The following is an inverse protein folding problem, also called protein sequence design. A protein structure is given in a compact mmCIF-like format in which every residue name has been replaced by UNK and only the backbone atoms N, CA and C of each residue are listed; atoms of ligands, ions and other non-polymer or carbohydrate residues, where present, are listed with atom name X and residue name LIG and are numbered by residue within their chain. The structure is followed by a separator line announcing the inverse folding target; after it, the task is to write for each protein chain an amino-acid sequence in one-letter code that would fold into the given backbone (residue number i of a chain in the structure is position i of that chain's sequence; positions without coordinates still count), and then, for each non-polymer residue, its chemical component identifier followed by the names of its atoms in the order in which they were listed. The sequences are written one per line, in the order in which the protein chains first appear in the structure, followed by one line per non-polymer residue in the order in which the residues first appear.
data_IF_595864466816
#
_entry.id   IF_595864466816
#
_cell.length_a   1.000
_cell.length_b   1.000
_cell.length_c   1.000
_cell.angle_alpha   90.00
_cell.angle_beta   90.00
_cell.angle_gamma   90.00
#
_symmetry.space_group_name_H-M   'P 1'
#
loop_
_entity.id
_entity.type
_entity.pdbx_description
1 polymer ?
#
# COMPACT_ATOMS: atom_id res chain seq x y z
N UNK A 1 23.33 -42.37 51.24
CA UNK A 1 24.39 -42.69 52.29
C UNK A 1 23.03 -43.62 53.44
N UNK A 2 23.15 -44.88 53.12
CA UNK A 2 22.89 -45.85 54.11
C UNK A 2 23.23 -46.64 55.51
N UNK A 3 23.10 -46.37 56.17
CA UNK A 3 23.82 -47.33 57.05
C UNK A 3 23.01 -48.82 57.35
N UNK A 4 24.11 -49.82 56.86
CA UNK A 4 23.70 -50.91 57.33
C UNK A 4 24.10 -50.99 58.74
N UNK A 5 23.28 -51.79 59.61
CA UNK A 5 23.24 -52.15 61.45
C UNK A 5 23.07 -53.85 61.36
N UNK A 6 24.15 -54.97 61.57
CA UNK A 6 24.07 -55.96 61.60
C UNK A 6 23.14 -56.07 63.51
N UNK A 7 22.47 -56.92 63.28
CA UNK A 7 22.44 -57.39 65.35
C UNK A 7 23.50 -59.00 65.67
N UNK A 8 24.16 -58.38 66.84
CA UNK A 8 24.82 -59.70 67.17
C UNK A 8 24.00 -60.81 67.83
N UNK A 9 24.23 -61.81 67.62
CA UNK A 9 24.04 -63.33 68.36
C UNK A 9 24.68 -63.29 69.22
N UNK A 10 23.94 -63.56 70.38
CA UNK A 10 24.39 -64.24 71.82
C UNK A 10 23.27 -65.20 72.08
N UNK A 11 24.27 -66.69 71.87
CA UNK A 11 23.73 -67.99 72.24
C UNK A 11 24.07 -67.92 73.43
N UNK A 12 23.26 -67.80 74.51
CA UNK A 12 23.29 -68.44 75.79
C UNK A 12 23.32 -69.72 76.32
N UNK A 13 24.43 -70.11 77.11
CA UNK A 13 24.98 -71.13 78.18
C UNK A 13 23.18 -72.26 78.01
N UNK A 14 23.57 -73.55 77.88
CA UNK A 14 23.18 -74.68 78.83
C UNK A 14 23.72 -76.13 78.91
N UNK A 15 23.54 -76.15 79.97
CA UNK A 15 23.60 -77.56 80.97
C UNK A 15 23.18 -77.21 82.50
N UNK A 16 21.80 -77.80 83.06
CA UNK A 16 21.44 -77.71 84.10
C UNK A 16 21.19 -79.89 83.82
N UNK A 17 21.32 -80.22 85.04
CA UNK A 17 20.53 -81.15 85.56
C UNK A 17 21.16 -82.58 86.61
N UNK A 18 20.68 -82.49 87.92
CA UNK A 18 20.03 -83.28 88.62
C UNK A 18 19.65 -82.71 90.08
N UNK A 19 18.55 -82.63 90.30
CA UNK A 19 18.04 -83.86 91.51
C UNK A 19 16.30 -83.80 91.93
N UNK A 20 16.41 -85.23 91.47
CA UNK A 20 15.58 -85.89 91.68
C UNK A 20 14.26 -85.45 92.98
N UNK A 21 13.29 -85.91 93.63
CA UNK A 21 12.48 -85.91 94.97
C UNK A 21 11.64 -84.63 95.18
N UNK A 22 10.48 -84.41 94.52
CA UNK A 22 9.39 -83.79 95.39
C UNK A 22 8.39 -83.72 94.59
N UNK A 23 7.77 -85.04 94.62
CA UNK A 23 6.51 -85.16 93.60
C UNK A 23 5.02 -85.13 93.47
N UNK A 24 4.67 -84.39 94.74
CA UNK A 24 3.21 -83.98 95.08
C UNK A 24 2.83 -83.14 95.58
N UNK A 25 3.65 -81.81 96.06
CA UNK A 25 3.09 -80.29 96.88
C UNK A 25 3.65 -79.50 95.62
N UNK A 26 4.23 -79.74 94.78
CA UNK A 26 5.09 -79.14 93.41
C UNK A 26 3.68 -78.88 92.40
N UNK A 27 3.41 -79.55 91.96
CA UNK A 27 1.78 -80.24 91.29
C UNK A 27 0.94 -78.65 91.33
N UNK A 28 0.48 -78.25 92.36
CA UNK A 28 -0.29 -77.03 92.73
C UNK A 28 0.22 -75.86 92.66
N UNK A 29 1.54 -75.73 92.45
CA UNK A 29 2.32 -74.43 92.59
C UNK A 29 2.53 -74.69 90.77
N UNK A 30 3.16 -75.75 89.80
CA UNK A 30 3.46 -75.89 89.15
C UNK A 30 1.93 -75.34 87.94
N UNK A 31 0.38 -75.87 88.76
CA UNK A 31 -0.57 -75.90 88.57
C UNK A 31 -0.98 -74.49 88.03
N UNK A 32 -0.71 -73.98 89.22
CA UNK A 32 -1.09 -72.29 89.56
C UNK A 32 0.11 -71.00 88.34
N UNK A 33 1.19 -72.27 88.60
CA UNK A 33 2.38 -70.92 87.48
C UNK A 33 2.12 -71.42 86.19
N UNK A 34 1.41 -72.12 85.76
CA UNK A 34 1.23 -72.77 84.53
C UNK A 34 0.06 -72.04 83.89
N UNK A 35 -1.05 -72.14 84.76
CA UNK A 35 -2.08 -70.81 84.51
C UNK A 35 -1.81 -69.47 84.48
N UNK A 36 -0.72 -69.10 84.91
CA UNK A 36 -0.15 -68.04 85.04
C UNK A 36 0.28 -67.71 83.58
N UNK A 37 1.17 -68.28 83.29
CA UNK A 37 1.87 -68.75 81.66
C UNK A 37 1.04 -68.55 80.68
N UNK A 38 -0.16 -69.17 80.52
CA UNK A 38 -1.42 -69.36 79.57
C UNK A 38 -1.82 -68.60 79.40
N UNK A 39 -2.63 -67.69 80.88
CA UNK A 39 -2.76 -66.48 80.67
C UNK A 39 -2.01 -65.47 80.01
N UNK A 40 -0.69 -64.92 80.35
CA UNK A 40 0.33 -64.27 79.78
C UNK A 40 -0.02 -64.72 78.15
N UNK A 41 0.86 -66.04 77.83
CA UNK A 41 0.74 -66.03 76.38
C UNK A 41 -0.67 -65.71 75.76
N UNK A 42 -1.82 -65.98 76.30
CA UNK A 42 -3.12 -65.53 75.55
C UNK A 42 -3.12 -63.69 75.06
N UNK A 43 -2.45 -63.23 76.64
CA UNK A 43 -2.32 -61.93 76.31
C UNK A 43 -1.82 -61.12 75.41
N UNK A 44 -0.60 -61.91 75.16
CA UNK A 44 0.65 -61.90 74.25
C UNK A 44 0.42 -62.30 72.91
N UNK A 45 -0.71 -63.43 72.66
CA UNK A 45 -1.35 -63.53 71.60
C UNK A 45 -2.55 -62.33 71.09
N UNK A 46 -3.19 -62.03 72.13
CA UNK A 46 -3.94 -60.86 71.67
C UNK A 46 -3.15 -59.55 71.33
N UNK A 47 -1.89 -59.15 71.90
CA UNK A 47 -1.20 -58.23 71.11
C UNK A 47 -0.52 -57.82 70.05
N UNK A 48 -0.15 -59.57 69.75
CA UNK A 48 0.38 -60.07 68.53
C UNK A 48 -0.33 -59.71 67.68
N UNK A 49 -1.92 -60.25 67.86
CA UNK A 49 -2.91 -59.85 66.61
C UNK A 49 -3.44 -58.12 66.44
N UNK A 50 -3.24 -57.84 67.49
CA UNK A 50 -3.50 -56.48 67.48
C UNK A 50 -2.17 -55.64 66.38
N UNK A 51 -1.33 -56.13 67.26
CA UNK A 51 0.01 -55.06 66.34
C UNK A 51 -0.25 -55.20 65.08
N UNK A 52 -0.18 -56.96 64.66
CA UNK A 52 -0.44 -57.43 63.04
C UNK A 52 -1.55 -56.59 62.26
N UNK A 53 -2.66 -56.69 62.43
CA UNK A 53 -3.73 -55.74 62.47
C UNK A 53 -3.39 -54.09 62.00
N UNK A 54 -3.08 -53.65 62.87
CA UNK A 54 -2.10 -52.08 62.76
C UNK A 54 -1.03 -51.83 61.66
N UNK A 55 -0.03 -52.82 61.88
CA UNK A 55 0.59 -52.66 60.40
C UNK A 55 -0.13 -53.17 59.18
N UNK A 56 -0.91 -54.21 59.15
CA UNK A 56 -1.51 -54.38 57.67
C UNK A 56 -2.42 -53.14 57.72
N UNK A 57 -2.97 -52.74 58.45
CA UNK A 57 -3.80 -50.69 58.20
C UNK A 57 -2.74 -50.11 57.79
N UNK A 58 -1.71 -49.82 58.63
CA UNK A 58 -0.64 -48.97 57.85
C UNK A 58 -0.16 -49.19 56.48
N UNK A 59 -0.03 -50.48 56.19
CA UNK A 59 0.78 -50.65 54.98
C UNK A 59 -0.08 -50.37 54.25
N UNK A 60 -1.39 -50.77 53.85
CA UNK A 60 -2.80 -50.65 53.18
C UNK A 60 -3.00 -48.50 53.42
N UNK A 61 -2.72 -47.92 54.07
CA UNK A 61 -3.14 -46.80 53.92
C UNK A 61 -1.49 -45.99 53.27
N UNK A 62 -0.21 -47.06 53.27
CA UNK A 62 0.99 -46.15 52.52
C UNK A 62 0.84 -46.00 51.41
N UNK A 63 0.55 -47.69 50.79
CA UNK A 63 0.35 -47.89 49.40
C UNK A 63 -1.27 -46.66 49.09
N UNK A 64 -2.44 -46.57 49.89
CA UNK A 64 -2.95 -45.36 48.97
C UNK A 64 -2.21 -43.95 48.77
N UNK A 65 -1.74 -43.56 49.86
CA UNK A 65 -0.71 -42.45 49.78
C UNK A 65 0.20 -42.67 48.17
N UNK A 66 1.18 -43.55 48.48
CA UNK A 66 1.97 -43.66 46.97
C UNK A 66 0.68 -43.64 46.23
N UNK A 67 -0.24 -44.60 45.95
CA UNK A 67 -1.09 -44.43 44.59
C UNK A 67 -1.52 -42.64 44.40
N UNK A 68 -1.88 -42.37 45.51
CA UNK A 68 -2.36 -40.58 45.58
C UNK A 68 -1.51 -40.04 44.84
N UNK A 69 0.28 -40.27 45.54
CA UNK A 69 1.10 -39.54 45.00
C UNK A 69 1.60 -39.49 43.28
N UNK A 70 1.24 -40.60 42.51
CA UNK A 70 1.58 -41.35 41.45
C UNK A 70 0.89 -40.31 40.51
N UNK A 71 -0.36 -40.59 41.00
CA UNK A 71 -1.43 -39.58 40.05
C UNK A 71 -1.29 -38.23 39.88
N UNK A 72 -0.52 -37.76 41.39
CA UNK A 72 0.01 -36.17 41.11
C UNK A 72 0.62 -35.89 40.39
N UNK A 73 1.65 -37.10 40.30
CA UNK A 73 3.08 -36.79 39.72
C UNK A 73 2.74 -36.82 37.92
N UNK A 74 2.11 -37.81 37.70
CA UNK A 74 1.13 -38.09 36.23
C UNK A 74 0.64 -36.58 35.83
N UNK A 75 -0.40 -35.70 37.10
CA UNK A 75 -1.17 -35.17 36.41
C UNK A 75 -0.37 -33.65 36.35
N UNK A 76 1.06 -33.47 37.17
CA UNK A 76 1.79 -32.65 37.16
C UNK A 76 2.76 -32.91 35.63
N UNK A 77 2.87 -33.76 35.01
CA UNK A 77 3.85 -34.04 33.44
C UNK A 77 3.15 -34.19 32.71
N UNK A 78 1.84 -34.65 33.01
CA UNK A 78 0.84 -34.15 31.54
C UNK A 78 0.74 -32.53 31.76
N UNK A 79 0.54 -31.50 33.01
CA UNK A 79 0.28 -30.20 32.88
C UNK A 79 1.76 -30.15 32.51
N UNK A 80 2.84 -30.26 32.66
CA UNK A 80 4.17 -30.15 32.16
C UNK A 80 4.43 -30.00 30.58
N UNK A 81 4.23 -30.79 30.12
CA UNK A 81 4.15 -31.10 28.61
C UNK A 81 2.89 -30.27 28.11
N UNK A 82 1.87 -29.71 28.29
CA UNK A 82 1.12 -29.41 27.82
C UNK A 82 1.27 -27.70 27.50
N UNK A 83 1.78 -27.30 28.86
CA UNK A 83 2.13 -25.88 29.13
C UNK A 83 3.39 -25.66 27.73
N UNK A 84 4.34 -26.60 27.91
CA UNK A 84 5.57 -26.69 27.32
C UNK A 84 5.56 -26.67 26.01
N UNK A 85 4.26 -27.29 25.46
CA UNK A 85 3.61 -27.87 23.77
C UNK A 85 3.20 -25.90 23.67
N UNK A 86 2.42 -25.55 24.49
CA UNK A 86 1.96 -24.03 24.09
C UNK A 86 2.83 -22.84 24.04
N UNK A 87 3.61 -23.43 24.89
CA UNK A 87 5.34 -22.15 25.12
C UNK A 87 5.38 -22.27 23.61
N UNK A 88 5.96 -23.66 22.85
CA UNK A 88 6.80 -23.68 21.89
C UNK A 88 5.77 -23.17 20.35
N UNK A 89 4.49 -23.26 20.39
CA UNK A 89 3.67 -22.43 19.90
C UNK A 89 3.62 -21.32 19.46
N UNK A 90 3.75 -20.64 20.82
CA UNK A 90 3.38 -19.33 20.99
C UNK A 90 4.68 -18.44 20.53
N UNK A 91 5.94 -19.72 20.76
CA UNK A 91 7.25 -18.93 20.50
C UNK A 91 7.09 -18.75 18.43
N UNK A 92 6.53 -19.65 17.91
CA UNK A 92 6.29 -19.97 16.66
C UNK A 92 5.46 -18.95 16.23
N UNK A 93 3.95 -18.20 16.62
CA UNK A 93 3.08 -17.39 16.46
C UNK A 93 3.94 -16.17 16.45
N UNK A 94 4.77 -16.15 17.59
CA UNK A 94 5.62 -14.78 17.91
C UNK A 94 5.85 -14.47 16.49
N UNK A 95 7.32 -15.85 16.33
CA UNK A 95 8.24 -15.55 15.21
C UNK A 95 7.77 -15.41 13.29
N UNK A 96 6.51 -15.68 13.42
CA UNK A 96 5.43 -15.31 12.58
C UNK A 96 5.01 -13.94 12.18
N UNK A 97 4.36 -13.39 13.23
CA UNK A 97 4.14 -12.19 13.42
C UNK A 97 5.26 -11.41 13.50
N UNK A 98 6.23 -11.49 14.23
CA UNK A 98 7.53 -10.60 13.96
C UNK A 98 7.74 -10.97 11.88
N UNK A 99 8.11 -11.68 11.78
CA UNK A 99 8.52 -11.60 10.09
C UNK A 99 7.13 -11.01 9.38
N UNK A 100 5.81 -11.05 9.97
CA UNK A 100 5.20 -10.57 8.99
C UNK A 100 5.02 -8.96 9.02
N UNK A 101 4.74 -8.20 10.84
CA UNK A 101 5.50 -6.79 10.88
C UNK A 101 6.35 -6.58 10.36
N UNK A 102 7.72 -7.62 10.03
CA UNK A 102 8.89 -6.83 9.27
C UNK A 102 8.70 -6.51 7.83
N UNK A 103 8.33 -7.45 7.32
CA UNK A 103 7.53 -7.20 6.03
C UNK A 103 6.85 -6.08 5.40
N UNK A 104 5.31 -5.62 6.68
CA UNK A 104 4.67 -4.30 6.43
C UNK A 104 5.43 -3.31 6.75
N UNK A 105 6.69 -2.91 7.87
CA UNK A 105 7.67 -2.20 7.76
C UNK A 105 8.44 -1.93 6.84
N UNK A 106 8.58 -2.64 5.85
CA UNK A 106 9.38 -2.33 4.99
C UNK A 106 8.45 -2.37 3.57
N UNK A 107 7.42 -2.69 3.31
CA UNK A 107 6.32 -2.00 2.37
C UNK A 107 6.16 -0.47 2.87
N UNK A 108 6.00 -0.57 3.94
CA UNK A 108 5.88 1.16 3.99
C UNK A 108 6.98 2.16 4.15
N UNK A 109 8.32 1.45 4.39
CA UNK A 109 8.96 2.42 3.57
C UNK A 109 9.23 2.26 2.17
N UNK A 110 8.82 1.60 1.66
CA UNK A 110 9.27 1.15 -0.24
C UNK A 110 7.65 2.26 -0.44
N UNK A 111 6.36 2.39 -0.13
CA UNK A 111 5.37 3.45 -0.19
C UNK A 111 5.89 4.95 0.10
N UNK A 112 6.12 5.45 1.38
CA UNK A 112 6.62 6.38 1.83
C UNK A 112 7.97 7.04 0.64
N UNK A 113 9.24 5.78 0.43
CA UNK A 113 9.92 6.54 -0.75
C UNK A 113 9.41 6.93 -1.94
N UNK A 114 8.28 5.99 -2.76
CA UNK A 114 7.51 6.63 -3.85
C UNK A 114 6.84 8.07 -3.63
N UNK A 115 5.66 7.90 -2.80
CA UNK A 115 5.30 9.36 -2.47
C UNK A 115 6.18 10.52 -2.49
N UNK A 116 7.54 10.33 -1.79
CA UNK A 116 8.75 11.46 -1.87
C UNK A 116 9.19 11.24 -3.35
N UNK A 117 9.15 11.03 -3.92
CA UNK A 117 9.43 10.57 -5.38
C UNK A 117 8.25 11.90 -6.60
N UNK A 118 7.00 10.82 -6.22
CA UNK A 118 5.87 11.71 -6.51
C UNK A 118 5.73 13.02 -6.39
N UNK A 119 6.12 13.50 -5.27
CA UNK A 119 6.12 14.43 -4.38
C UNK A 119 7.05 15.67 -5.23
N UNK A 120 8.02 15.07 -5.59
CA UNK A 120 9.03 15.83 -5.69
C UNK A 120 8.79 16.00 -7.57
N UNK A 121 8.64 15.40 -8.83
CA UNK A 121 7.85 14.98 -9.81
C UNK A 121 6.77 15.99 -9.85
N UNK A 122 5.97 16.37 -9.13
CA UNK A 122 4.73 17.15 -8.85
C UNK A 122 5.68 18.62 -8.91
N UNK A 123 6.06 18.58 -7.88
CA UNK A 123 6.85 19.90 -7.81
C UNK A 123 8.10 20.57 -8.63
N UNK A 124 8.23 19.67 -9.92
CA UNK A 124 9.01 19.46 -11.03
C UNK A 124 7.89 20.25 -12.08
N UNK A 125 7.02 19.23 -12.42
CA UNK A 125 6.06 19.77 -13.11
C UNK A 125 4.80 21.38 -13.09
N UNK A 126 4.87 21.41 -11.50
CA UNK A 126 4.38 22.90 -11.06
C UNK A 126 5.58 23.84 -11.67
N UNK A 127 6.59 23.68 -11.60
CA UNK A 127 7.53 24.29 -12.15
C UNK A 127 7.59 24.93 -13.06
N UNK A 128 7.83 24.18 -14.38
CA UNK A 128 7.47 23.99 -15.80
C UNK A 128 6.55 24.32 -16.35
N UNK A 129 5.10 24.45 -15.62
CA UNK A 129 3.39 25.17 -16.12
C UNK A 129 4.47 26.46 -16.02
N UNK A 130 4.44 27.15 -14.45
CA UNK A 130 4.86 28.34 -14.43
C UNK A 130 5.83 28.91 -15.81
N UNK A 131 6.92 28.12 -16.07
CA UNK A 131 7.82 28.75 -16.62
C UNK A 131 6.99 28.84 -18.20
N UNK A 132 6.32 27.87 -18.65
CA UNK A 132 5.94 27.77 -19.80
C UNK A 132 4.43 29.53 -19.97
N UNK A 133 3.87 29.42 -18.69
CA UNK A 133 3.05 30.70 -18.48
C UNK A 133 3.65 31.68 -18.72
N UNK A 134 4.87 32.10 -18.17
CA UNK A 134 5.75 33.31 -18.11
C UNK A 134 5.98 33.22 -19.93
N UNK A 135 6.64 32.29 -20.16
CA UNK A 135 6.68 32.53 -21.49
C UNK A 135 5.88 32.71 -22.79
N UNK A 136 4.36 32.38 -22.22
CA UNK A 136 2.91 32.61 -22.99
C UNK A 136 2.84 33.94 -23.25
N UNK A 137 3.00 34.61 -21.92
CA UNK A 137 2.50 35.87 -21.22
C UNK A 137 3.63 36.61 -21.88
N UNK A 138 4.83 36.72 -22.19
CA UNK A 138 5.68 37.36 -23.07
C UNK A 138 5.59 37.59 -24.43
N UNK A 139 5.69 35.32 -25.24
CA UNK A 139 4.88 35.73 -26.53
C UNK A 139 3.49 36.71 -26.92
N UNK A 140 2.57 36.80 -26.02
CA UNK A 140 1.38 37.65 -26.17
C UNK A 140 1.85 38.86 -25.99
N UNK A 141 2.50 39.23 -25.35
CA UNK A 141 3.06 40.80 -25.40
C UNK A 141 3.61 41.24 -26.92
N UNK A 142 4.64 40.17 -27.21
CA UNK A 142 4.92 40.71 -28.20
C UNK A 142 4.58 40.70 -29.58
N UNK A 143 3.42 39.99 -29.72
CA UNK A 143 2.65 39.57 -30.34
C UNK A 143 1.94 41.26 -30.60
N UNK A 144 1.28 41.58 -29.42
CA UNK A 144 0.27 43.02 -28.85
C UNK A 144 1.45 43.86 -29.87
N UNK A 145 2.60 43.98 -29.36
CA UNK A 145 3.15 45.00 -29.84
C UNK A 145 3.65 45.05 -31.63
N UNK A 146 3.75 43.37 -32.10
CA UNK A 146 4.14 43.87 -33.43
C UNK A 146 2.75 43.64 -34.32
N UNK A 147 2.14 43.66 -33.60
CA UNK A 147 0.58 44.21 -34.29
C UNK A 147 0.27 45.42 -34.17
N UNK A 148 0.84 46.25 -33.10
CA UNK A 148 0.32 47.91 -32.80
C UNK A 148 1.31 48.04 -34.19
N UNK A 149 2.84 47.65 -33.87
CA UNK A 149 3.79 48.40 -35.33
C UNK A 149 3.20 47.72 -36.47
N UNK A 150 2.47 47.09 -36.79
CA UNK A 150 1.69 46.67 -38.25
C UNK A 150 0.91 47.82 -38.56
N UNK A 151 -0.06 48.17 -37.89
CA UNK A 151 -0.97 49.42 -37.90
C UNK A 151 -0.48 49.99 -38.32
N UNK A 152 0.76 50.43 -37.11
CA UNK A 152 1.21 52.03 -37.31
C UNK A 152 2.30 52.48 -39.12
N UNK A 153 2.48 51.32 -39.24
CA UNK A 153 3.44 51.04 -40.62
C UNK A 153 2.27 51.06 -41.51
N UNK A 154 1.07 50.59 -41.42
CA UNK A 154 0.06 50.64 -42.48
C UNK A 154 -0.71 52.31 -42.63
N UNK A 155 -1.12 53.02 -41.29
CA UNK A 155 -1.08 54.26 -41.56
C UNK A 155 -0.46 55.07 -41.90
N UNK A 156 0.84 55.13 -42.07
CA UNK A 156 1.78 55.75 -42.57
C UNK A 156 2.53 55.41 -43.93
N UNK A 157 2.19 53.96 -44.48
CA UNK A 157 1.45 53.89 -46.11
C UNK A 157 0.71 54.34 -46.77
N UNK A 158 -0.77 54.60 -46.02
CA UNK A 158 -1.58 55.24 -46.32
C UNK A 158 -1.64 56.64 -46.53
N UNK A 159 -1.28 57.31 -45.48
CA UNK A 159 -0.48 58.73 -45.54
C UNK A 159 0.07 58.82 -46.71
N UNK A 160 1.18 58.34 -46.74
CA UNK A 160 2.37 58.29 -48.14
C UNK A 160 1.70 57.91 -49.23
N UNK A 161 0.64 56.65 -49.49
CA UNK A 161 -0.51 57.27 -50.48
C UNK A 161 -1.03 58.38 -50.87
N UNK A 162 -1.78 58.83 -50.10
CA UNK A 162 -2.36 60.11 -50.45
C UNK A 162 -1.97 60.84 -50.51
N UNK A 163 -0.43 61.36 -50.17
CA UNK A 163 0.45 62.45 -50.63
C UNK A 163 0.81 62.30 -51.86
N UNK A 164 0.81 60.98 -52.25
CA UNK A 164 1.14 61.03 -54.00
C UNK A 164 0.30 60.66 -54.60
N UNK A 165 -1.21 60.45 -54.48
CA UNK A 165 -2.29 61.29 -55.46
C UNK A 165 -2.15 62.47 -55.13
N UNK A 166 -2.18 63.02 -54.02
CA UNK A 166 -2.42 64.97 -54.16
C UNK A 166 -1.28 65.30 -55.26
N UNK A 167 0.29 64.65 -54.95
CA UNK A 167 1.14 65.58 -55.67
C UNK A 167 0.76 65.48 -57.62
N UNK A 168 0.17 64.09 -57.71
CA UNK A 168 -0.13 63.14 -58.99
C UNK A 168 -0.95 64.41 -59.77
N UNK A 169 -1.93 64.56 -58.63
CA UNK A 169 -3.10 65.44 -58.97
C UNK A 169 -2.93 66.89 -59.66
N UNK A 170 -2.03 67.52 -58.76
CA UNK A 170 -0.90 68.51 -58.80
C UNK A 170 -0.25 68.65 -60.19
N UNK A 171 0.25 67.62 -60.50
CA UNK A 171 1.54 67.82 -61.58
C UNK A 171 0.15 67.85 -62.88
N UNK A 172 -0.91 66.79 -62.70
CA UNK A 172 -1.99 66.47 -63.87
C UNK A 172 -2.11 68.31 -64.17
N UNK A 173 -2.73 68.84 -63.35
CA UNK A 173 -3.29 70.09 -63.62
C UNK A 173 -2.65 70.95 -63.96
N UNK A 174 -1.02 70.84 -63.55
CA UNK A 174 0.17 71.82 -64.26
C UNK A 174 0.26 71.62 -65.74
N UNK A 175 0.29 69.96 -65.65
CA UNK A 175 0.54 69.69 -66.99
C UNK A 175 -0.31 70.32 -67.92
N UNK A 176 -1.89 70.43 -67.66
CA UNK A 176 -2.76 70.66 -68.17
C UNK A 176 -2.68 72.52 -68.91
N UNK A 177 -2.30 72.74 -67.68
CA UNK A 177 -2.32 74.79 -67.64
C UNK A 177 -0.98 74.60 -68.74
N UNK A 178 0.29 73.84 -68.60
CA UNK A 178 0.88 74.18 -69.93
C UNK A 178 0.56 74.11 -71.16
N UNK A 179 0.00 72.66 -71.02
CA UNK A 179 -0.59 72.53 -72.64
C UNK A 179 -1.61 73.63 -73.09
N UNK A 180 -2.64 74.40 -72.15
CA UNK A 180 -3.26 74.92 -72.64
C UNK A 180 -2.81 76.45 -73.00
N UNK A 181 -1.34 77.26 -72.40
CA UNK A 181 -0.69 77.93 -72.43
C UNK A 181 0.44 77.94 -74.06
N UNK A 182 0.80 76.24 -74.48
CA UNK A 182 1.40 75.98 -75.70
C UNK A 182 0.58 76.20 -76.89
N UNK A 183 -0.87 75.70 -76.36
CA UNK A 183 -2.11 75.95 -77.55
C UNK A 183 -2.54 77.09 -78.08
N UNK A 184 -2.24 78.30 -76.75
CA UNK A 184 -2.79 80.05 -76.89
C UNK A 184 -1.69 80.32 -77.45
N UNK A 185 -0.73 80.17 -77.32
CA UNK A 185 0.80 80.62 -78.16
C UNK A 185 0.57 80.29 -79.91
N UNK A 186 0.05 78.77 -80.42
CA UNK A 186 -0.36 78.63 -81.45
C UNK A 186 -1.26 78.83 -82.25
N UNK A 187 -1.73 79.62 -82.83
CA UNK A 187 -2.63 80.21 -83.52
C UNK A 187 -1.78 81.23 -84.40
N UNK A 188 -1.31 80.95 -85.26
CA UNK A 188 -2.09 80.94 -86.90
C UNK A 188 -2.19 79.75 -87.95
N UNK A 189 -3.24 79.54 -88.53
CA UNK A 189 -3.84 78.72 -89.20
C UNK A 189 -3.47 78.04 -90.85
N UNK A 190 -3.08 77.33 -91.44
CA UNK A 190 -4.23 75.80 -91.12
C UNK A 190 -3.18 74.29 -91.91
N UNK A 191 -3.69 73.18 -92.03
CA UNK A 191 -3.05 72.10 -92.81
C UNK A 191 -1.80 71.36 -92.98
N UNK A 192 -1.70 70.24 -93.13
CA UNK A 192 -1.69 68.82 -94.13
C UNK A 192 -0.83 67.95 -93.37
N UNK A 193 -1.32 66.79 -93.74
CA UNK A 193 -1.29 65.39 -93.72
C UNK A 193 0.56 65.31 -93.23
N UNK A 194 0.00 63.73 -92.40
CA UNK A 194 0.60 62.47 -92.76
C UNK A 194 2.08 61.90 -92.56
N UNK A 195 1.93 60.27 -92.08
CA UNK A 195 3.37 59.92 -92.06
C UNK A 195 3.73 59.58 -90.31
N UNK A 196 3.48 58.52 -89.95
CA UNK A 196 4.42 57.08 -90.25
C UNK A 196 4.96 56.84 -89.42
N UNK A 197 5.18 55.76 -88.30
CA UNK A 197 6.09 55.10 -87.73
C UNK A 197 7.16 55.70 -86.23
N UNK A 198 7.95 54.76 -85.95
CA UNK A 198 8.63 54.68 -84.74
C UNK A 198 8.20 54.31 -83.22
N UNK A 199 8.38 53.38 -82.31
CA UNK A 199 9.52 52.64 -82.12
C UNK A 199 9.22 51.11 -81.03
N UNK A 200 9.28 49.95 -81.50
CA UNK A 200 9.30 49.39 -80.67
C UNK A 200 11.07 49.63 -79.59
N UNK A 201 10.92 49.40 -78.56
CA UNK A 201 11.99 49.72 -77.65
C UNK A 201 11.34 48.80 -75.94
N UNK A 202 11.90 47.85 -76.23
CA UNK A 202 11.67 47.09 -74.49
C UNK A 202 12.64 47.61 -73.61
N UNK A 203 12.08 47.55 -72.49
CA UNK A 203 13.09 47.29 -71.01
C UNK A 203 12.10 46.65 -70.19
N UNK A 204 12.20 45.32 -69.36
CA UNK A 204 12.09 45.17 -68.08
C UNK A 204 11.39 45.28 -66.83
N UNK A 205 10.37 45.00 -66.66
CA UNK A 205 10.19 44.35 -65.17
C UNK A 205 9.29 43.62 -65.33
N UNK A 206 9.93 42.59 -64.36
CA UNK A 206 10.11 41.32 -63.95
C UNK A 206 9.27 41.01 -62.68
N UNK A 207 8.03 40.60 -63.07
CA UNK A 207 6.95 39.69 -62.03
C UNK A 207 7.88 39.03 -60.95
N UNK A 208 7.85 38.91 -59.78
CA UNK A 208 7.88 38.55 -58.74
C UNK A 208 6.73 37.81 -58.65
N UNK A 209 6.60 36.39 -59.36
CA UNK A 209 5.49 35.84 -58.59
C UNK A 209 5.68 35.02 -57.49
N UNK A 210 5.35 35.24 -56.47
CA UNK A 210 5.17 34.42 -55.30
C UNK A 210 4.48 33.71 -55.44
N UNK A 211 5.00 32.31 -55.75
CA UNK A 211 4.40 31.00 -55.64
C UNK A 211 3.55 30.62 -54.61
N UNK A 212 2.66 31.18 -54.85
CA UNK A 212 1.36 30.60 -53.63
C UNK A 212 0.93 29.15 -53.76
N UNK A 213 1.59 28.31 -53.41
CA UNK A 213 1.31 26.42 -53.57
C UNK A 213 2.02 26.01 -53.43
N UNK A 214 1.36 25.64 -51.99
CA UNK A 214 1.55 24.71 -50.95
C UNK A 214 0.62 24.20 -49.80
N UNK A 215 -0.66 23.67 -50.81
CA UNK A 215 -1.79 23.18 -50.10
C UNK A 215 -1.22 21.65 -49.95
N UNK A 216 -0.25 21.90 -48.67
CA UNK A 216 -0.40 20.93 -47.77
C UNK A 216 -1.53 20.25 -47.59
N UNK A 217 -1.71 19.24 -47.91
CA UNK A 217 -3.23 18.14 -47.81
C UNK A 217 -2.48 17.30 -46.03
N UNK A 218 -3.02 19.02 -45.16
CA UNK A 218 -3.40 17.82 -43.99
C UNK A 218 -4.77 17.02 -43.71
N UNK A 219 -4.31 15.90 -43.90
CA UNK A 219 -5.41 15.05 -43.58
C UNK A 219 -5.44 15.04 -42.25
N UNK A 220 -7.08 15.94 -42.24
CA UNK A 220 -7.73 15.92 -41.23
C UNK A 220 -8.30 13.97 -41.05
N UNK A 221 -6.89 13.74 -40.11
CA UNK A 221 -7.71 12.58 -39.20
C UNK A 221 -8.75 12.96 -38.22
N UNK A 222 -10.51 12.93 -38.64
CA UNK A 222 -11.77 12.66 -37.58
C UNK A 222 -10.80 12.21 -36.44
N UNK A 223 -10.07 12.52 -35.44
CA UNK A 223 -10.26 12.01 -34.25
C UNK A 223 -11.23 12.19 -33.43
N UNK A 224 -12.40 10.57 -33.56
CA UNK A 224 -13.79 10.65 -32.79
C UNK A 224 -12.98 10.42 -31.28
N UNK A 225 -13.32 12.09 -31.41
CA UNK A 225 -13.41 12.44 -29.16
C UNK A 225 -14.22 11.66 -28.81
N UNK A 226 -13.76 10.75 -28.25
CA UNK A 226 -14.62 9.86 -27.07
C UNK A 226 -15.60 10.83 -26.30
N UNK A 227 -16.91 10.59 -26.57
CA UNK A 227 -17.95 11.38 -25.84
C UNK A 227 -17.55 11.10 -24.57
N UNK A 228 -17.26 12.18 -23.96
CA UNK A 228 -17.02 12.80 -22.32
C UNK A 228 -18.00 12.89 -21.87
N UNK A 229 -18.41 11.36 -21.63
CA UNK A 229 -19.45 10.90 -20.42
C UNK A 229 -18.78 12.08 -19.20
N UNK A 230 -19.26 13.29 -18.93
CA UNK A 230 -19.42 13.86 -18.13
C UNK A 230 -19.56 13.42 -16.94
N UNK A 231 -19.06 12.14 -16.24
CA UNK A 231 -19.44 11.21 -14.88
C UNK A 231 -18.64 11.88 -14.13
N UNK A 232 -19.08 13.22 -13.81
CA UNK A 232 -18.42 14.34 -12.58
C UNK A 232 -18.12 13.20 -11.29
N UNK A 233 -16.86 13.01 -11.43
CA UNK A 233 -16.38 12.41 -10.39
C UNK A 233 -16.13 13.20 -8.90
N UNK A 234 -17.43 13.15 -8.47
CA UNK A 234 -17.51 14.24 -7.21
C UNK A 234 -17.37 13.08 -5.87
N UNK A 235 -15.67 13.39 -6.04
CA UNK A 235 -15.11 12.47 -4.55
C UNK A 235 -15.51 13.69 -3.29
N UNK A 236 -15.45 15.23 -4.08
CA UNK A 236 -15.28 16.15 -2.79
C UNK A 236 -16.76 17.26 -3.00
N UNK A 237 -17.80 16.74 -3.86
CA UNK A 237 -18.83 17.45 -3.28
C UNK A 237 -19.66 17.06 -2.12
N UNK A 238 -20.06 17.86 -1.35
CA UNK A 238 -20.61 17.68 -0.35
C UNK A 238 -22.01 17.34 -0.63
N UNK A 239 -22.56 17.68 -1.30
CA UNK A 239 -24.36 17.02 -1.82
C UNK A 239 -24.39 15.58 -1.75
N UNK A 240 -23.48 15.13 -2.45
CA UNK A 240 -23.37 13.86 -2.83
C UNK A 240 -22.72 12.92 -1.75
N UNK A 241 -22.25 13.46 -0.47
CA UNK A 241 -21.72 12.44 0.49
C UNK A 241 -22.95 12.68 1.82
N UNK A 242 -23.99 13.64 1.38
CA UNK A 242 -25.30 13.21 1.77
C UNK A 242 -26.57 12.52 2.04
N UNK A 243 -25.94 12.26 0.54
CA UNK A 243 -26.94 10.82 0.42
C UNK A 243 -26.25 9.03 0.56
N UNK A 244 -26.46 9.17 2.12
CA UNK A 244 -26.24 7.49 2.13
C UNK A 244 -26.93 6.41 1.38
N UNK A 245 -26.17 5.78 0.99
CA UNK A 245 -26.70 4.39 0.25
C UNK A 245 -27.85 3.83 1.55
N UNK A 246 -29.25 3.33 1.23
CA UNK A 246 -30.03 2.99 2.20
C UNK A 246 -29.18 1.13 1.90
N UNK A 247 -28.48 0.97 3.36
CA UNK A 247 -28.22 -0.30 3.36
C UNK A 247 -29.27 -1.42 3.35
N UNK A 248 -30.26 -1.80 2.29
CA UNK A 248 -31.12 -3.06 2.03
C UNK A 248 -30.44 -3.98 2.26
N UNK A 249 -30.02 -4.97 3.05
CA UNK A 249 -29.73 -6.68 2.80
C UNK A 249 -30.55 -7.70 1.64
N UNK A 250 -29.96 -7.82 1.08
CA UNK A 250 -29.89 -9.73 1.25
C UNK A 250 -29.23 -10.14 -0.02
N UNK A 251 -28.23 -11.01 0.22
CA UNK A 251 -27.74 -11.60 -1.01
C UNK A 251 -28.25 -12.03 -2.06
N UNK A 252 -26.98 -11.68 -3.62
CA UNK A 252 -27.24 -12.43 -4.67
C UNK A 252 -25.71 -12.32 -5.17
N UNK A 253 -25.19 -13.36 -5.25
CA UNK A 253 -23.55 -13.68 -5.84
C UNK A 253 -23.42 -13.29 -7.35
N UNK A 254 -24.27 -12.08 -8.02
CA UNK A 254 -23.86 -11.66 -9.14
C UNK A 254 -23.10 -10.23 -8.92
N UNK A 255 -22.03 -10.08 -9.67
CA UNK A 255 -21.27 -8.97 -9.91
C UNK A 255 -21.91 -8.13 -10.45
N UNK A 256 -22.47 -6.82 -9.79
CA UNK A 256 -23.47 -6.18 -10.49
C UNK A 256 -22.42 -5.36 -11.51
N UNK A 257 -23.08 -4.87 -12.60
CA UNK A 257 -22.61 -4.33 -13.44
C UNK A 257 -21.14 -3.04 -13.28
N UNK A 258 -21.94 -2.28 -11.98
CA UNK A 258 -20.55 -1.56 -11.33
C UNK A 258 -19.23 -1.75 -11.34
N UNK A 259 -19.62 -3.49 -10.62
CA UNK A 259 -18.07 -4.58 -10.31
C UNK A 259 -17.42 -4.54 -11.49
N UNK A 260 -18.05 -5.26 -12.67
CA UNK A 260 -17.26 -5.07 -14.17
C UNK A 260 -16.96 -3.70 -14.34
N UNK A 261 -17.71 -3.08 -14.79
CA UNK A 261 -17.07 -1.47 -14.69
C UNK A 261 -15.80 -1.07 -13.99
N UNK A 262 -15.30 -1.34 -13.10
CA UNK A 262 -14.37 -1.17 -12.18
C UNK A 262 -13.49 -2.10 -12.81
N UNK A 263 -13.55 -3.55 -12.85
CA UNK A 263 -12.87 -4.38 -13.27
C UNK A 263 -11.93 -4.09 -14.89
N UNK A 264 -12.93 -3.64 -15.88
CA UNK A 264 -12.50 -3.19 -17.46
C UNK A 264 -11.65 -1.90 -16.97
N UNK A 265 -11.79 -0.88 -15.77
CA UNK A 265 -10.79 0.57 -16.15
C UNK A 265 -9.70 -0.42 -15.37
N UNK A 266 -9.46 -1.27 -14.70
CA UNK A 266 -8.60 -1.38 -14.16
C UNK A 266 -7.68 -2.19 -15.26
N UNK A 267 -7.81 -2.93 -16.10
CA UNK A 267 -7.55 -3.47 -16.88
C UNK A 267 -7.04 -2.69 -18.18
N UNK A 268 -7.76 -1.54 -18.29
CA UNK A 268 -7.42 -0.61 -18.88
C UNK A 268 -5.97 0.40 -19.26
N UNK A 269 -6.43 0.86 -17.57
CA UNK A 269 -5.30 1.62 -16.94
C UNK A 269 -4.01 0.91 -16.37
N UNK A 270 -4.16 -0.22 -16.64
CA UNK A 270 -2.81 -0.77 -15.54
C UNK A 270 -2.55 -2.06 -16.45
N UNK A 271 -3.17 -2.43 -17.51
CA UNK A 271 -2.87 -3.25 -18.58
C UNK A 271 -3.34 -4.55 -17.77
N UNK A 272 -3.30 -5.69 -18.93
CA UNK A 272 -3.21 -7.01 -17.95
C UNK A 272 -1.83 -7.24 -17.20
N UNK A 273 -1.74 -7.44 -16.08
CA UNK A 273 -1.18 -7.79 -14.94
C UNK A 273 0.33 -8.96 -15.46
N UNK A 274 1.41 -8.54 -15.58
CA UNK A 274 2.50 -9.35 -16.69
C UNK A 274 3.45 -10.20 -15.29
#
# INVERSE_FOLDING_TARGET
MANVLSPGQNRRGSSGTVNADDDLEETLDLDMSVQAVAQLLALKSMELTQLQRTHDEYVKSSCEYERELEIEVDRYEKKTQQLESAALQLERDKSDLNSSMTGVKEELHATHRREHMLQMQLDEMKWKIQRLEQSNDELETAARIAQATIEDLHHKSESQLEQNVFLQHEKEELLKQFSSIVVAEVHPIPRSSSARLSRKSSHSEAPVQVQEENTRKCRKRRGRRPEVLETCLHLTCRKCRANKPHSHNRGSDEKGPVSAFFERLRVFLFGPER
#
